data_IF_163835164746
#
_entry.id   IF_163835164746
#
_cell.length_a   1.000
_cell.length_b   1.000
_cell.length_c   1.000
_cell.angle_alpha   90.00
_cell.angle_beta   90.00
_cell.angle_gamma   90.00
#
_symmetry.space_group_name_H-M   'P 1'
#
loop_
_entity.id
_entity.type
_entity.pdbx_description
1 polymer ?
#
# COMPACT_ATOMS: atom_id res chain seq x y z
N UNK A 1 33.59 -7.51 0.23
CA UNK A 1 33.29 -5.77 0.92
C UNK A 1 31.86 -5.05 0.76
N UNK A 2 31.01 -5.42 1.70
CA UNK A 2 29.17 -5.20 1.93
C UNK A 2 29.56 -3.60 1.65
N UNK A 3 28.91 -2.98 0.70
CA UNK A 3 28.51 -1.69 0.54
C UNK A 3 26.89 -1.75 1.54
N UNK A 4 26.84 -1.45 2.86
CA UNK A 4 26.15 -0.99 3.42
C UNK A 4 25.33 0.21 2.52
N UNK A 5 24.38 0.55 2.45
CA UNK A 5 23.86 1.84 2.05
C UNK A 5 22.94 2.18 3.15
N UNK A 6 23.63 3.91 3.87
CA UNK A 6 23.13 4.30 4.63
C UNK A 6 21.67 4.73 3.48
N UNK A 7 20.94 4.11 4.14
CA UNK A 7 19.32 4.76 3.85
C UNK A 7 19.42 6.06 4.21
N UNK A 8 19.02 7.21 4.21
CA UNK A 8 18.72 8.39 4.27
C UNK A 8 17.59 8.61 4.43
N UNK A 9 17.13 8.20 5.88
CA UNK A 9 15.93 8.58 7.03
C UNK A 9 15.69 9.95 6.48
N UNK A 10 14.95 10.53 5.94
CA UNK A 10 14.10 11.91 6.39
C UNK A 10 13.83 11.99 7.40
N UNK A 11 14.74 12.67 8.35
CA UNK A 11 14.48 13.17 9.39
C UNK A 11 13.04 13.53 9.61
N UNK A 12 12.75 13.07 10.81
CA UNK A 12 11.39 13.35 11.13
C UNK A 12 11.26 14.63 12.34
N UNK A 13 10.41 15.39 12.49
CA UNK A 13 10.27 16.63 12.92
C UNK A 13 10.36 16.57 14.64
N UNK A 14 10.03 15.12 14.82
CA UNK A 14 9.64 14.64 15.95
C UNK A 14 10.31 13.40 16.64
N UNK A 15 10.72 13.65 17.82
CA UNK A 15 11.51 11.86 18.44
C UNK A 15 10.58 11.03 18.51
N UNK A 16 10.75 9.94 17.84
CA UNK A 16 10.09 8.53 18.05
C UNK A 16 10.72 7.18 18.80
N UNK A 17 10.39 6.83 19.53
CA UNK A 17 10.76 5.69 20.52
C UNK A 17 9.63 4.42 19.41
N UNK A 18 9.89 3.98 18.50
CA UNK A 18 9.57 2.94 17.48
C UNK A 18 9.01 1.31 18.13
N UNK A 19 9.61 1.66 19.19
CA UNK A 19 9.62 0.34 20.01
C UNK A 19 8.84 0.50 20.75
N UNK A 20 8.03 1.15 21.54
CA UNK A 20 6.78 1.95 22.19
C UNK A 20 6.17 1.81 21.50
N UNK A 21 6.03 2.65 19.91
CA UNK A 21 5.17 3.13 18.95
C UNK A 21 4.98 4.89 19.88
N UNK A 22 5.65 5.41 20.27
CA UNK A 22 5.02 6.81 21.13
C UNK A 22 6.08 7.87 20.02
N UNK A 23 5.38 9.22 19.89
CA UNK A 23 5.81 10.12 19.42
C UNK A 23 6.10 11.44 20.54
N UNK A 24 7.10 11.91 20.95
CA UNK A 24 7.58 12.94 21.90
C UNK A 24 7.29 12.04 22.96
N UNK A 25 7.36 11.00 23.42
CA UNK A 25 6.82 10.74 25.21
C UNK A 25 5.47 11.28 25.15
N UNK A 26 4.61 11.55 23.92
CA UNK A 26 3.80 12.19 24.42
C UNK A 26 2.27 11.58 23.95
N UNK A 27 2.38 10.90 22.69
CA UNK A 27 1.36 10.61 21.83
C UNK A 27 1.96 9.18 21.42
N UNK A 28 0.81 7.91 22.05
CA UNK A 28 0.91 6.49 21.61
C UNK A 28 0.35 6.16 20.40
N UNK A 29 0.90 5.79 19.46
CA UNK A 29 -0.23 4.87 18.27
C UNK A 29 -0.60 4.07 19.28
N UNK A 30 -1.79 3.83 18.73
CA UNK A 30 -3.09 3.08 18.82
C UNK A 30 -3.13 2.26 17.74
N UNK A 31 -2.98 0.81 17.93
CA UNK A 31 -3.25 0.17 16.96
C UNK A 31 -3.81 -1.16 17.63
N UNK A 32 -4.64 -1.80 16.31
CA UNK A 32 -5.49 -2.99 17.04
C UNK A 32 -4.24 -4.12 17.17
N UNK A 33 -4.41 -4.83 18.28
CA UNK A 33 -3.28 -6.28 18.82
C UNK A 33 -3.32 -7.17 17.30
N UNK A 34 -2.19 -7.55 17.07
CA UNK A 34 -2.04 -8.85 16.11
C UNK A 34 -2.34 -7.97 14.73
N UNK A 35 -2.26 -7.12 14.50
CA UNK A 35 -1.82 -6.16 12.87
C UNK A 35 -0.74 -6.30 12.84
N UNK A 36 0.58 -7.59 12.76
CA UNK A 36 1.67 -7.76 12.61
C UNK A 36 0.59 -8.69 11.27
N UNK A 37 1.32 -8.57 10.49
CA UNK A 37 0.43 -9.50 8.95
C UNK A 37 1.72 -10.06 8.39
N UNK A 38 1.34 -11.05 9.49
CA UNK A 38 2.22 -12.66 9.04
C UNK A 38 1.33 -13.41 8.14
N UNK A 39 -0.04 -12.85 8.06
CA UNK A 39 -0.84 -13.91 7.30
C UNK A 39 -1.73 -12.66 5.74
N UNK A 40 -1.23 -12.91 5.18
CA UNK A 40 -2.10 -12.28 3.68
C UNK A 40 -3.30 -11.97 3.81
N UNK A 41 -4.28 -10.55 3.26
CA UNK A 41 -5.78 -10.88 3.16
C UNK A 41 -5.44 -10.47 1.59
N UNK A 42 -5.96 -11.27 0.82
CA UNK A 42 -6.13 -11.62 -0.37
C UNK A 42 -7.14 -11.43 -1.37
N UNK A 43 -6.53 -10.56 -2.07
CA UNK A 43 -8.08 -9.93 -3.15
C UNK A 43 -7.50 -10.31 -4.17
N UNK A 44 -8.85 -10.43 -4.76
CA UNK A 44 -8.68 -10.46 -6.32
C UNK A 44 -8.37 -9.76 -7.34
N UNK A 45 -7.49 -9.59 -8.15
CA UNK A 45 -7.29 -8.59 -9.26
C UNK A 45 -6.89 -9.39 -10.73
N UNK A 46 -7.15 -8.53 -11.80
CA UNK A 46 -7.34 -8.90 -12.96
C UNK A 46 -5.66 -8.07 -13.61
N UNK A 47 -5.34 -9.51 -13.97
CA UNK A 47 -3.82 -9.87 -14.45
C UNK A 47 -4.01 -9.83 -16.13
N UNK A 48 -2.60 -9.21 -16.81
CA UNK A 48 -2.67 -9.78 -18.12
C UNK A 48 -1.05 -9.51 -19.10
N UNK A 49 -0.76 -10.48 -19.46
CA UNK A 49 0.42 -10.87 -19.89
C UNK A 49 0.68 -9.83 -21.52
N UNK A 50 1.84 -8.97 -21.75
CA UNK A 50 1.94 -8.54 -22.81
C UNK A 50 3.51 -8.94 -23.06
N UNK A 51 3.88 -8.08 -24.32
CA UNK A 51 5.01 -7.95 -24.38
C UNK A 51 5.65 -6.76 -23.60
N UNK A 52 6.88 -7.10 -23.67
CA UNK A 52 8.01 -5.91 -22.70
C UNK A 52 7.84 -4.60 -23.61
N UNK A 53 8.02 -4.45 -24.80
CA UNK A 53 7.50 -3.54 -25.58
C UNK A 53 6.21 -2.24 -25.58
N UNK A 54 5.13 -2.88 -25.13
CA UNK A 54 3.70 -2.26 -24.43
C UNK A 54 3.87 -1.76 -23.07
N UNK A 55 4.74 -1.89 -22.39
CA UNK A 55 5.06 -2.03 -20.46
C UNK A 55 4.76 -0.07 -20.70
N UNK A 56 5.12 0.97 -21.78
CA UNK A 56 4.99 1.72 -21.63
C UNK A 56 3.72 2.56 -21.72
N UNK A 57 2.94 2.27 -22.49
CA UNK A 57 1.40 2.35 -23.53
C UNK A 57 0.39 2.42 -22.29
N UNK A 58 0.91 0.60 -21.49
CA UNK A 58 -0.20 0.14 -20.47
C UNK A 58 -0.48 0.95 -19.35
N UNK A 59 1.24 1.09 -18.92
CA UNK A 59 1.22 2.44 -18.01
C UNK A 59 0.47 3.57 -17.42
N UNK A 60 0.34 3.94 -19.10
CA UNK A 60 -0.29 5.23 -19.29
C UNK A 60 -2.06 4.76 -19.04
N UNK A 61 -2.10 3.93 -19.56
CA UNK A 61 -3.47 3.28 -19.80
C UNK A 61 -3.95 2.95 -18.32
N UNK A 62 -2.81 2.53 -17.23
CA UNK A 62 -3.28 2.35 -16.11
C UNK A 62 -3.14 3.57 -15.15
N UNK A 63 -2.81 4.70 -15.39
CA UNK A 63 -2.96 5.69 -14.66
C UNK A 63 -4.01 6.52 -15.20
N UNK A 64 -4.72 6.41 -16.27
CA UNK A 64 -6.15 7.15 -17.13
C UNK A 64 -7.41 6.33 -16.73
N UNK A 65 -7.56 4.99 -16.23
CA UNK A 65 -8.38 4.51 -16.57
C UNK A 65 -8.82 3.45 -15.35
N UNK A 66 -7.75 2.85 -14.68
CA UNK A 66 -7.73 2.36 -13.48
C UNK A 66 -7.21 3.19 -12.11
N UNK A 67 -6.98 4.55 -12.53
CA UNK A 67 -6.69 5.19 -11.14
C UNK A 67 -7.74 5.59 -9.95
N UNK A 68 -9.37 5.36 -10.59
CA UNK A 68 -10.53 5.28 -9.35
C UNK A 68 -10.20 4.05 -8.67
N UNK A 69 -9.77 3.04 -8.76
CA UNK A 69 -9.73 1.94 -7.94
C UNK A 69 -9.23 2.37 -6.57
N UNK A 70 -10.26 2.05 -5.42
CA UNK A 70 -9.98 2.68 -4.16
C UNK A 70 -8.54 1.72 -3.67
N UNK A 71 -8.15 0.79 -3.84
CA UNK A 71 -7.47 -0.58 -3.91
C UNK A 71 -6.29 0.06 -3.94
N UNK A 72 -5.42 -0.03 -2.35
CA UNK A 72 -4.19 0.30 -2.99
C UNK A 72 -3.38 -0.62 -2.87
N UNK A 73 -2.45 -0.26 -4.01
CA UNK A 73 -1.21 -1.06 -4.83
C UNK A 73 0.44 -0.71 -4.74
N UNK A 74 0.39 0.72 -4.15
CA UNK A 74 1.32 1.20 -4.10
C UNK A 74 2.77 0.07 -3.52
N UNK A 75 2.00 -0.98 -2.46
CA UNK A 75 3.37 -1.53 -2.05
C UNK A 75 3.83 -3.02 -2.69
N UNK A 76 2.99 -2.81 -4.53
CA UNK A 76 3.35 -4.22 -5.36
C UNK A 76 4.01 -3.58 -6.51
N UNK A 77 4.73 -4.34 -6.60
CA UNK A 77 5.41 -4.30 -8.29
C UNK A 77 4.12 -4.12 -9.58
N UNK A 78 3.73 -3.25 -10.35
CA UNK A 78 2.98 -3.17 -11.34
C UNK A 78 3.50 -4.44 -12.07
N UNK A 79 4.74 -4.76 -12.50
CA UNK A 79 5.10 -5.50 -13.62
C UNK A 79 6.05 -6.94 -12.95
N UNK A 80 5.74 -8.23 -13.55
CA UNK A 80 6.19 -9.12 -13.28
C UNK A 80 7.01 -9.97 -14.52
N UNK A 81 8.14 -9.99 -14.34
CA UNK A 81 8.96 -10.76 -15.65
C UNK A 81 8.39 -12.41 -15.61
N UNK A 82 7.71 -12.86 -16.61
CA UNK A 82 7.44 -14.05 -17.34
C UNK A 82 8.23 -14.85 -18.17
N UNK A 83 8.52 -15.82 -17.68
CA UNK A 83 9.45 -16.74 -19.01
C UNK A 83 8.54 -17.53 -19.37
N UNK A 84 8.37 -17.39 -20.79
CA UNK A 84 7.67 -18.66 -21.90
C UNK A 84 8.55 -19.14 -22.20
N UNK A 85 8.02 -20.49 -23.09
CA UNK A 85 8.82 -21.35 -24.40
C UNK A 85 8.18 -20.24 -25.33
N UNK A 86 8.50 -20.38 -26.48
CA UNK A 86 8.18 -19.78 -27.70
C UNK A 86 7.36 -21.19 -28.42
N UNK A 87 6.53 -20.90 -28.95
CA UNK A 87 5.38 -21.99 -29.33
C UNK A 87 5.89 -22.43 -30.49
N UNK A 88 6.46 -21.49 -31.54
CA UNK A 88 7.45 -22.57 -32.43
C UNK A 88 8.69 -23.19 -32.39
N UNK A 89 9.35 -22.36 -31.32
CA UNK A 89 10.95 -23.16 -30.82
C UNK A 89 11.09 -22.89 -29.42
N UNK A 90 10.64 -24.47 -28.86
CA UNK A 90 10.20 -24.78 -27.63
C UNK A 90 12.04 -24.70 -27.20
N UNK A 91 13.19 -24.17 -27.56
CA UNK A 91 14.53 -24.04 -26.86
C UNK A 91 14.28 -22.13 -26.88
N UNK A 92 13.92 -21.87 -27.42
CA UNK A 92 13.60 -20.51 -27.43
C UNK A 92 12.73 -19.75 -26.39
N UNK A 93 13.65 -19.03 -25.47
CA UNK A 93 12.44 -18.62 -24.26
C UNK A 93 12.22 -17.19 -24.56
N UNK A 94 11.06 -16.75 -24.53
CA UNK A 94 10.10 -15.59 -24.92
C UNK A 94 10.14 -14.94 -23.41
N UNK A 95 10.24 -13.87 -23.41
CA UNK A 95 10.29 -12.67 -22.04
C UNK A 95 8.79 -12.01 -22.34
N UNK A 96 8.19 -12.18 -21.44
CA UNK A 96 6.64 -11.71 -21.20
C UNK A 96 6.64 -10.35 -20.00
N UNK A 97 5.83 -10.02 -19.78
CA UNK A 97 5.48 -9.55 -18.68
C UNK A 97 3.85 -9.59 -18.37
N UNK A 98 3.87 -10.03 -16.84
CA UNK A 98 2.40 -10.07 -16.26
C UNK A 98 2.23 -8.72 -15.45
N UNK A 99 1.48 -8.36 -15.94
CA UNK A 99 0.70 -6.72 -15.29
C UNK A 99 -0.34 -6.75 -14.63
N UNK A 100 -0.18 -6.36 -13.34
CA UNK A 100 -1.38 -5.87 -12.50
C UNK A 100 -2.52 -4.59 -13.23
N UNK A 101 -3.57 -4.92 -13.12
CA UNK A 101 -4.60 -3.67 -13.85
C UNK A 101 -5.41 -3.04 -12.69
N UNK A 102 -6.20 -3.97 -11.87
CA UNK A 102 -7.08 -3.26 -10.91
C UNK A 102 -7.94 -4.64 -10.50
N UNK A 103 -8.44 -4.34 -8.93
CA UNK A 103 -9.06 -4.92 -8.23
C UNK A 103 -10.40 -5.58 -9.36
N UNK A 104 -11.30 -6.68 -8.57
CA UNK A 104 -12.29 -6.93 -9.17
C UNK A 104 -13.70 -6.49 -8.68
N UNK A 105 -13.39 -5.81 -7.25
CA UNK A 105 -14.28 -4.91 -6.77
C UNK A 105 -14.41 -3.54 -7.65
N UNK A 106 -13.02 -3.18 -8.32
CA UNK A 106 -13.57 -2.40 -9.63
C UNK A 106 -14.10 -1.89 -10.69
N UNK A 107 -13.71 -3.14 -11.18
CA UNK A 107 -14.37 -3.78 -12.88
C UNK A 107 -14.00 -5.30 -12.06
N UNK A 108 -15.47 -5.65 -12.58
CA UNK A 108 -15.52 -7.17 -12.26
C UNK A 108 -15.91 -8.05 -13.49
N UNK A 109 -16.31 -7.40 -14.51
CA UNK A 109 -16.65 -7.69 -16.19
C UNK A 109 -15.36 -7.51 -16.75
N UNK A 110 -15.06 -8.90 -17.57
CA UNK A 110 -13.90 -8.70 -18.26
C UNK A 110 -14.30 -8.58 -19.68
N UNK A 111 -15.27 -8.43 -20.41
CA UNK A 111 -15.68 -7.43 -21.50
C UNK A 111 -15.13 -6.05 -21.21
N UNK A 112 -15.55 -5.09 -20.03
CA UNK A 112 -14.38 -3.99 -20.16
C UNK A 112 -13.29 -3.58 -19.82
N UNK A 113 -12.31 -4.49 -19.88
CA UNK A 113 -11.10 -4.95 -19.50
C UNK A 113 -10.88 -4.87 -20.93
N UNK A 114 -11.27 -5.93 -21.66
CA UNK A 114 -10.88 -6.04 -23.20
C UNK A 114 -11.58 -4.85 -24.09
N UNK A 115 -12.33 -3.68 -23.59
CA UNK A 115 -12.86 -2.89 -24.03
C UNK A 115 -11.87 -1.79 -24.11
N UNK A 116 -11.19 -1.91 -22.61
CA UNK A 116 -10.10 -0.72 -22.39
C UNK A 116 -8.51 -0.79 -22.69
N UNK A 117 -8.13 -2.21 -23.06
CA UNK A 117 -7.44 -2.56 -23.44
C UNK A 117 -7.43 -2.42 -25.13
N UNK A 118 -8.17 -2.77 -25.69
CA UNK A 118 -8.74 -2.72 -26.87
C UNK A 118 -8.77 -1.24 -27.49
N UNK A 119 -9.12 -0.15 -27.29
CA UNK A 119 -8.99 1.03 -26.73
C UNK A 119 -7.73 1.90 -26.78
N UNK A 120 -7.05 0.94 -25.86
CA UNK A 120 -5.43 1.46 -25.68
C UNK A 120 -4.09 0.98 -27.06
N UNK A 121 -5.32 0.16 -27.63
CA UNK A 121 -4.42 -0.81 -28.87
C UNK A 121 -2.74 -1.68 -27.98
N UNK A 122 -3.48 -2.13 -26.86
CA UNK A 122 -2.81 -3.34 -26.15
C UNK A 122 -2.44 -4.63 -27.10
N UNK A 123 -1.44 -4.51 -27.39
CA UNK A 123 -1.69 -6.59 -27.80
C UNK A 123 -1.40 -7.13 -26.49
N UNK A 124 -1.95 -8.05 -26.10
CA UNK A 124 -1.80 -9.05 -24.94
C UNK A 124 -2.05 -10.35 -25.30
N UNK A 125 -1.09 -11.48 -24.48
CA UNK A 125 -1.39 -12.77 -24.76
C UNK A 125 -2.70 -13.54 -24.27
N UNK A 126 -2.72 -12.75 -22.69
CA UNK A 126 -4.31 -13.49 -22.06
C UNK A 126 -4.65 -12.18 -20.96
N UNK A 127 -5.52 -12.79 -20.50
CA UNK A 127 -6.22 -11.79 -19.10
C UNK A 127 -6.23 -12.98 -18.11
N UNK A 128 -6.20 -12.73 -17.04
CA UNK A 128 -6.17 -13.84 -15.78
C UNK A 128 -6.75 -12.83 -14.68
N UNK A 129 -7.18 -13.48 -13.76
CA UNK A 129 -7.30 -13.22 -12.07
C UNK A 129 -6.41 -14.03 -11.49
N UNK A 130 -5.66 -13.10 -10.53
CA UNK A 130 -4.54 -13.21 -9.42
C UNK A 130 -5.43 -12.94 -8.24
N UNK A 131 -4.97 -13.73 -6.87
CA UNK A 131 -5.14 -13.67 -5.71
C UNK A 131 -3.60 -12.61 -5.33
N UNK A 132 -3.76 -11.60 -4.82
CA UNK A 132 -2.97 -10.55 -4.47
C UNK A 132 -3.17 -9.98 -3.08
N UNK A 133 -1.65 -9.69 -2.64
CA UNK A 133 -1.71 -9.21 -1.05
C UNK A 133 -2.38 -8.10 -1.09
N UNK A 134 -3.55 -7.45 0.01
CA UNK A 134 -4.14 -6.15 -0.37
C UNK A 134 -3.14 -5.23 1.24
N UNK A 135 -3.16 -6.11 1.92
CA UNK A 135 -2.07 -5.88 3.09
C UNK A 135 -0.16 -5.77 2.77
N UNK A 136 -0.10 -5.27 3.77
CA UNK A 136 1.90 -5.35 3.43
C UNK A 136 2.65 -6.74 4.29
N UNK A 137 3.25 -7.25 4.20
CA UNK A 137 4.30 -7.97 5.01
C UNK A 137 4.85 -7.07 6.21
N UNK A 138 5.00 -7.81 7.32
CA UNK A 138 5.77 -7.12 8.61
C UNK A 138 6.98 -7.35 8.52
N UNK A 139 7.52 -8.26 7.50
CA UNK A 139 8.95 -8.44 7.64
C UNK A 139 9.43 -8.81 6.33
N UNK A 140 10.88 -8.68 6.05
CA UNK A 140 11.50 -9.34 4.74
C UNK A 140 11.39 -10.90 4.58
N UNK A 141 11.04 -11.63 5.76
CA UNK A 141 11.21 -12.67 5.06
C UNK A 141 9.22 -13.58 4.62
N UNK A 142 8.55 -12.64 5.45
CA UNK A 142 7.07 -12.83 5.24
C UNK A 142 7.35 -12.14 3.67
N UNK A 143 7.81 -11.19 3.72
CA UNK A 143 7.78 -10.37 1.93
C UNK A 143 8.07 -11.27 0.70
N UNK A 144 9.43 -11.97 0.84
CA UNK A 144 9.83 -12.95 -0.01
C UNK A 144 8.93 -14.11 -0.28
N UNK A 145 8.56 -14.67 1.05
CA UNK A 145 7.57 -15.79 1.07
C UNK A 145 6.48 -15.32 0.23
N UNK A 146 5.56 -14.22 0.30
CA UNK A 146 4.60 -13.39 -0.35
C UNK A 146 5.10 -13.19 -2.14
N UNK A 147 6.15 -12.70 -2.05
CA UNK A 147 6.67 -12.31 -3.43
C UNK A 147 6.36 -13.72 -4.13
N UNK A 148 7.17 -14.54 -4.17
CA UNK A 148 7.13 -16.29 -4.58
C UNK A 148 5.89 -16.21 -4.39
N UNK A 149 5.02 -16.84 -3.81
CA UNK A 149 3.44 -17.14 -3.87
C UNK A 149 2.68 -16.52 -4.61
N UNK A 150 2.23 -15.12 -4.21
CA UNK A 150 1.37 -14.56 -4.93
C UNK A 150 1.96 -13.48 -5.65
N UNK A 151 2.39 -12.39 -5.43
CA UNK A 151 2.56 -10.89 -6.37
C UNK A 151 4.05 -10.62 -5.67
N UNK A 152 4.76 -9.90 -6.61
CA UNK A 152 5.99 -9.39 -6.26
C UNK A 152 5.69 -7.72 -5.41
N UNK A 153 6.42 -7.95 -4.03
CA UNK A 153 5.99 -7.07 -3.12
C UNK A 153 7.16 -5.87 -2.94
N UNK A 154 6.96 -5.12 -2.64
CA UNK A 154 8.64 -3.83 -2.68
C UNK A 154 8.45 -3.99 -1.17
N UNK A 155 9.59 -4.01 -1.07
CA UNK A 155 9.81 -4.41 0.46
C UNK A 155 10.83 -2.68 0.70
N UNK A 156 10.07 -1.49 1.16
CA UNK A 156 10.72 -0.52 1.71
C UNK A 156 11.61 -0.29 3.43
N UNK A 157 11.61 -1.83 4.03
CA UNK A 157 12.00 -1.63 5.27
C UNK A 157 10.68 -2.04 6.02
N UNK A 158 10.77 -1.94 7.78
CA UNK A 158 10.00 -2.08 8.42
C UNK A 158 8.24 -1.26 8.46
N UNK A 159 7.13 -1.77 8.11
CA UNK A 159 6.25 -1.01 7.13
C UNK A 159 5.53 -0.16 8.99
N UNK A 160 6.41 -0.77 9.92
CA UNK A 160 5.77 -0.07 11.54
C UNK A 160 6.74 1.48 11.35
N UNK A 161 7.86 1.05 11.05
CA UNK A 161 8.82 2.27 10.70
C UNK A 161 8.32 3.57 9.92
N UNK A 162 7.55 3.14 8.88
CA UNK A 162 7.28 3.78 7.58
C UNK A 162 6.56 4.25 8.27
N UNK A 163 5.47 4.11 8.78
CA UNK A 163 3.92 4.50 9.21
C UNK A 163 4.06 5.42 10.30
N UNK A 164 5.12 5.05 11.31
CA UNK A 164 5.53 6.20 12.53
C UNK A 164 6.25 7.52 11.80
N UNK A 165 6.80 7.57 11.19
CA UNK A 165 8.03 8.78 10.41
C UNK A 165 6.52 9.29 9.61
N UNK A 166 5.89 9.01 8.45
CA UNK A 166 4.68 9.29 8.16
C UNK A 166 3.85 10.29 8.99
N UNK A 167 3.52 9.21 9.83
CA UNK A 167 2.81 9.85 10.85
C UNK A 167 3.32 10.74 11.60
N UNK A 168 3.95 10.90 12.61
CA UNK A 168 5.33 11.84 12.71
C UNK A 168 5.64 13.07 12.19
N UNK A 169 5.66 13.00 10.64
CA UNK A 169 5.65 14.35 9.38
C UNK A 169 4.50 15.02 9.57
N UNK A 170 3.96 14.08 9.23
CA UNK A 170 2.27 14.66 9.43
C UNK A 170 1.70 15.47 10.41
N UNK A 171 1.95 15.07 11.74
CA UNK A 171 1.62 15.56 13.30
C UNK A 171 1.81 16.75 13.60
N UNK A 172 0.43 17.48 13.42
CA UNK A 172 0.69 19.06 14.11
C UNK A 172 0.51 19.05 15.65
N UNK A 173 1.52 18.58 16.52
CA UNK A 173 1.11 18.30 17.87
C UNK A 173 0.87 19.66 18.58
N UNK A 174 1.12 20.98 17.94
CA UNK A 174 0.75 22.40 18.61
C UNK A 174 -0.51 22.74 18.67
N UNK A 175 -1.20 21.94 17.44
CA UNK A 175 -2.63 21.90 17.24
C UNK A 175 -3.80 20.88 17.92
N UNK A 176 -2.94 19.75 18.27
CA UNK A 176 -3.75 18.50 19.21
C UNK A 176 -3.30 18.91 20.46
N UNK A 177 -2.13 19.32 21.14
CA UNK A 177 -2.11 19.65 22.56
C UNK A 177 -2.28 20.84 23.10
N UNK A 178 -2.94 21.85 22.11
CA UNK A 178 -4.08 22.95 21.97
C UNK A 178 -5.35 22.42 22.40
N UNK A 179 -6.11 21.50 21.77
CA UNK A 179 -7.11 20.95 21.64
C UNK A 179 -7.24 20.39 22.85
N UNK A 180 -6.24 19.05 23.19
CA UNK A 180 -6.12 18.57 23.98
C UNK A 180 -6.77 19.14 25.86
N UNK A 181 -5.70 20.27 25.80
CA UNK A 181 -5.92 21.68 27.28
C UNK A 181 -7.44 22.12 27.13
N UNK A 182 -7.89 21.97 26.11
CA UNK A 182 -9.25 22.71 25.92
C UNK A 182 -10.50 21.78 26.58
N UNK A 183 -10.25 20.36 25.68
CA UNK A 183 -11.08 19.05 26.67
C UNK A 183 -10.18 19.16 27.66
N UNK A 184 -9.44 19.02 28.57
CA UNK A 184 -9.47 19.22 30.01
C UNK A 184 -9.98 20.47 30.53
N UNK A 185 -9.57 21.46 30.16
CA UNK A 185 -10.57 22.85 30.65
C UNK A 185 -11.82 22.23 31.01
N UNK A 186 -12.24 22.07 29.44
CA UNK A 186 -14.06 21.34 29.22
C UNK A 186 -14.34 20.39 30.45
N UNK A 187 -13.56 19.31 30.87
CA UNK A 187 -14.25 18.29 31.43
C UNK A 187 -13.92 19.11 32.84
N UNK A 188 -13.10 19.67 33.39
CA UNK A 188 -12.93 20.32 34.89
C UNK A 188 -14.49 20.74 35.39
N UNK A 189 -15.06 21.43 34.40
CA UNK A 189 -16.45 22.13 34.31
C UNK A 189 -17.68 21.39 35.01
N UNK A 190 -17.81 19.90 34.06
CA UNK A 190 -18.56 18.85 34.69
C UNK A 190 -18.77 18.37 35.99
N UNK A 191 -19.77 18.42 36.28
CA UNK A 191 -19.88 18.74 38.08
C UNK A 191 -20.04 16.58 37.67
N UNK A 192 -19.46 15.95 39.04
CA UNK A 192 -19.11 14.36 39.28
C UNK A 192 -20.55 13.44 39.72
N UNK A 193 -21.84 13.88 39.53
CA UNK A 193 -23.19 13.87 39.22
C UNK A 193 -22.83 12.07 38.57
N UNK A 194 -22.34 11.93 37.62
CA UNK A 194 -22.61 10.72 36.26
C UNK A 194 -21.44 10.89 35.94
N UNK A 195 -20.77 9.59 34.82
CA UNK A 195 -19.73 9.20 33.54
C UNK A 195 -20.30 10.32 33.10
N UNK A 196 -19.33 11.55 32.83
CA UNK A 196 -19.25 12.62 32.08
C UNK A 196 -18.04 12.71 30.72
N UNK A 197 -18.97 12.55 29.54
CA UNK A 197 -17.61 12.45 27.73
C UNK A 197 -17.75 13.55 27.23
N UNK A 198 -16.22 13.97 26.97
CA UNK A 198 -16.22 15.25 26.65
C UNK A 198 -15.40 14.62 25.04
N UNK A 199 -15.85 15.35 24.34
CA UNK A 199 -15.56 15.17 22.69
C UNK A 199 -15.40 16.85 22.14
N UNK A 200 -14.23 16.96 21.34
CA UNK A 200 -14.36 17.82 20.35
C UNK A 200 -14.10 17.42 18.65
N UNK A 201 -14.86 18.17 18.08
CA UNK A 201 -14.73 18.10 16.74
C UNK A 201 -14.08 19.09 16.07
N UNK A 202 -12.65 18.66 15.36
CA UNK A 202 -11.85 19.56 14.53
C UNK A 202 -12.32 19.77 12.81
N UNK A 203 -12.93 20.49 12.62
CA UNK A 203 -13.38 20.30 11.29
C UNK A 203 -12.62 21.21 10.32
N UNK A 204 -11.57 20.32 9.55
CA UNK A 204 -10.76 20.72 8.46
C UNK A 204 -11.63 21.17 7.50
N UNK A 205 -11.72 22.86 7.10
CA UNK A 205 -12.30 23.41 6.10
C UNK A 205 -10.79 23.24 4.69
N UNK A 206 -11.16 22.76 3.67
CA UNK A 206 -10.42 22.49 2.43
C UNK A 206 -9.60 23.23 2.22
#
# INVERSE_FOLDING_TARGET
>A
MGKDTKEKESKCKYGIDYEKSIIDNKFQRLQKTGEESFTPILIKCWIIYINPKDSAILNKIIKDKFSLDSTDFRHLKKFNKYVTEDEENKEKKVIRLKCLLCSLDYIDDKSTIEQILSDGRIVYDKIDIADIPKNKPFDKDVNREWSERYWPIVWKGNPLIQEMNQLGNEFKMDIDLKYLKKLVELSKDIKNDHVSFTGVFVIKSK
#
